data_IF_238788512697
#
_entry.id   IF_238788512697
#
_cell.length_a   1.000
_cell.length_b   1.000
_cell.length_c   1.000
_cell.angle_alpha   90.00
_cell.angle_beta   90.00
_cell.angle_gamma   90.00
#
_symmetry.space_group_name_H-M   'P 1'
#
loop_
_entity.id
_entity.type
_entity.pdbx_description
1 polymer ?
#
# COMPACT_ATOMS: atom_id res chain seq x y z
N UNK A 1 15.28 -0.21 26.33
CA UNK A 1 15.07 0.70 25.36
C UNK A 1 14.18 0.51 24.07
N UNK A 2 13.64 1.84 24.26
CA UNK A 2 12.25 1.29 23.12
C UNK A 2 12.69 2.69 22.44
N UNK A 3 12.64 3.25 20.96
CA UNK A 3 12.32 4.21 20.44
C UNK A 3 11.40 3.75 19.31
N UNK A 4 10.88 4.97 19.24
CA UNK A 4 8.99 5.13 18.12
C UNK A 4 9.94 6.50 17.19
N UNK A 5 9.41 5.80 16.39
CA UNK A 5 9.86 6.98 15.24
C UNK A 5 8.16 7.03 14.24
N UNK A 6 8.09 8.32 14.18
CA UNK A 6 7.19 8.63 12.96
C UNK A 6 7.37 8.01 11.63
N UNK A 7 6.27 6.92 10.68
CA UNK A 7 6.16 7.24 9.65
C UNK A 7 5.35 7.27 8.15
N UNK A 8 5.64 7.38 6.93
CA UNK A 8 4.63 7.97 6.00
C UNK A 8 3.73 7.00 5.67
N UNK A 9 3.01 7.16 5.43
CA UNK A 9 1.83 5.44 4.78
C UNK A 9 0.72 6.15 4.37
N UNK A 10 1.16 5.54 3.08
CA UNK A 10 0.16 5.34 1.58
C UNK A 10 -1.11 4.89 2.02
N UNK A 11 -2.41 5.24 2.60
CA UNK A 11 -3.74 4.60 2.07
C UNK A 11 -4.39 4.67 0.89
N UNK A 12 -4.90 3.66 0.53
CA UNK A 12 -4.98 3.05 -0.56
C UNK A 12 -4.35 3.81 -1.71
N UNK A 13 -4.37 2.60 -3.13
CA UNK A 13 -4.13 3.03 -3.74
C UNK A 13 -4.79 3.13 -5.40
N UNK A 14 -5.91 3.11 -4.95
CA UNK A 14 -6.71 3.48 -6.20
C UNK A 14 -6.42 2.76 -7.66
N UNK A 15 -7.59 3.20 -8.45
CA UNK A 15 -7.50 2.63 -10.02
C UNK A 15 -6.04 3.01 -10.74
N UNK A 16 -5.54 2.59 -11.52
CA UNK A 16 -4.21 3.20 -12.39
C UNK A 16 -4.02 4.41 -12.91
N UNK A 17 -5.16 4.60 -13.43
CA UNK A 17 -5.16 6.52 -13.85
C UNK A 17 -4.56 7.44 -12.44
N UNK A 18 -4.95 7.01 -11.36
CA UNK A 18 -5.11 8.10 -10.34
C UNK A 18 -3.46 8.03 -10.09
N UNK A 19 -2.19 7.33 -10.09
CA UNK A 19 -1.42 7.22 -9.88
C UNK A 19 -0.50 8.54 -9.79
N UNK A 20 -0.24 9.39 -10.80
CA UNK A 20 0.12 10.69 -11.41
C UNK A 20 0.10 11.84 -9.95
N UNK A 21 -1.67 11.35 -10.00
CA UNK A 21 -2.47 12.05 -8.89
C UNK A 21 -1.64 12.08 -7.60
N UNK A 22 -1.34 11.02 -7.23
CA UNK A 22 -0.75 10.42 -6.05
C UNK A 22 0.70 10.88 -5.97
N UNK A 23 1.95 10.76 -7.11
CA UNK A 23 3.01 11.35 -6.88
C UNK A 23 3.15 12.69 -6.26
N UNK A 24 1.85 13.65 -8.05
CA UNK A 24 1.54 15.23 -7.51
C UNK A 24 1.69 15.56 -6.22
N UNK A 25 0.41 14.87 -5.65
CA UNK A 25 0.33 14.91 -3.85
C UNK A 25 1.34 14.74 -3.40
N UNK A 26 2.29 13.88 -3.19
CA UNK A 26 2.95 13.93 -2.07
C UNK A 26 4.57 14.68 -2.86
N UNK A 27 4.45 15.33 -3.87
CA UNK A 27 5.72 15.98 -4.17
C UNK A 27 4.97 17.77 -3.77
N UNK A 28 3.55 18.01 -3.68
CA UNK A 28 2.94 19.10 -3.29
C UNK A 28 3.09 19.21 -1.57
N UNK A 29 3.15 17.88 -1.03
CA UNK A 29 3.10 18.44 0.33
C UNK A 29 5.10 17.59 0.92
N UNK A 30 6.01 17.91 -0.01
CA UNK A 30 7.19 17.88 0.31
C UNK A 30 7.75 16.33 0.68
N UNK A 31 6.44 15.18 0.56
CA UNK A 31 6.95 13.85 0.79
C UNK A 31 7.49 13.17 -0.06
N UNK A 32 8.91 12.60 0.10
CA UNK A 32 9.79 12.37 -0.89
C UNK A 32 9.27 10.69 -0.56
N UNK A 33 9.25 9.94 -2.30
CA UNK A 33 8.88 8.34 -2.25
C UNK A 33 8.99 7.43 -1.25
N UNK A 34 10.86 7.82 -1.42
CA UNK A 34 11.61 7.05 -0.23
C UNK A 34 11.22 6.97 1.15
N UNK A 35 10.57 8.33 1.44
CA UNK A 35 9.68 8.07 2.79
C UNK A 35 8.67 7.52 2.98
N UNK A 36 7.73 6.68 2.23
CA UNK A 36 7.19 6.06 2.61
C UNK A 36 7.57 4.74 2.91
N UNK A 37 6.79 4.45 3.71
CA UNK A 37 7.17 3.34 4.65
C UNK A 37 5.84 2.17 3.92
N UNK A 38 5.51 2.41 4.19
CA UNK A 38 3.86 1.97 3.73
C UNK A 38 2.98 2.04 2.96
N UNK A 39 2.61 1.14 2.08
CA UNK A 39 1.29 1.52 1.44
C UNK A 39 0.46 0.11 1.77
N UNK A 40 -0.86 1.04 2.34
CA UNK A 40 -2.07 0.03 3.09
C UNK A 40 -3.04 -0.17 2.09
N UNK A 41 -3.72 -1.11 1.63
CA UNK A 41 -4.82 -1.59 0.58
C UNK A 41 -5.75 -1.88 1.65
N UNK A 42 -7.05 -1.54 1.86
CA UNK A 42 -8.38 -2.38 2.72
C UNK A 42 -8.55 -3.77 1.98
N UNK A 43 -8.68 -3.76 0.59
CA UNK A 43 -9.11 -4.69 -0.06
C UNK A 43 -8.30 -4.69 -1.65
N UNK A 44 -8.19 -5.82 -2.18
CA UNK A 44 -7.52 -6.29 -3.56
C UNK A 44 -8.45 -6.12 -5.05
N UNK A 45 -9.51 -4.97 -4.69
CA UNK A 45 -10.41 -4.91 -5.64
C UNK A 45 -9.53 -3.46 -6.33
N UNK A 46 -9.51 -3.55 -8.35
CA UNK A 46 -9.16 -2.30 -8.64
C UNK A 46 -8.93 -1.12 -8.53
N UNK A 47 -10.37 -0.86 -7.98
CA UNK A 47 -10.91 0.55 -7.70
C UNK A 47 -10.33 1.21 -5.96
N UNK A 48 -9.15 0.22 -5.40
CA UNK A 48 -8.83 0.42 -4.32
C UNK A 48 -7.27 -0.33 -4.43
N UNK A 49 -6.63 -1.55 -4.77
CA UNK A 49 -5.60 -1.83 -5.21
C UNK A 49 -5.17 -1.98 -6.39
N UNK A 50 -5.30 -0.79 -7.53
CA UNK A 50 -4.77 -0.83 -8.50
C UNK A 50 -3.06 -0.08 -9.40
N UNK A 51 -2.63 0.52 -8.11
CA UNK A 51 -1.41 1.36 -8.54
C UNK A 51 -0.31 0.47 -7.43
N UNK A 52 -0.91 0.00 -6.76
CA UNK A 52 0.17 -0.93 -5.61
C UNK A 52 1.37 -1.38 -6.44
N UNK A 53 1.15 -2.02 -7.36
CA UNK A 53 2.60 -2.43 -7.53
C UNK A 53 3.66 -1.62 -8.15
N UNK A 54 2.84 -0.19 -9.38
CA UNK A 54 3.85 0.43 -9.68
C UNK A 54 4.13 1.78 -8.52
N UNK A 55 3.51 1.92 -7.62
CA UNK A 55 3.48 2.43 -6.39
C UNK A 55 4.78 1.62 -5.69
N UNK A 56 4.94 0.65 -5.52
CA UNK A 56 6.38 -0.41 -4.85
C UNK A 56 7.61 -0.03 -6.08
N UNK A 57 7.23 0.02 -7.48
CA UNK A 57 8.62 0.10 -8.04
C UNK A 57 9.15 1.41 -7.87
N UNK A 58 7.96 2.74 -7.07
CA UNK A 58 8.51 4.27 -7.73
C UNK A 58 8.89 4.41 -5.54
N UNK A 59 8.10 3.86 -4.53
CA UNK A 59 8.49 4.17 -3.69
C UNK A 59 9.33 2.83 -3.08
N UNK A 60 10.73 2.78 -3.21
CA UNK A 60 11.44 1.87 -2.77
C UNK A 60 11.68 0.95 -1.81
N UNK A 61 11.46 1.53 -0.90
CA UNK A 61 11.62 1.34 0.76
C UNK A 61 9.80 1.24 1.22
N UNK A 62 9.23 1.21 0.44
CA UNK A 62 7.52 1.07 1.24
C UNK A 62 7.44 -0.72 1.23
N UNK A 63 6.58 -0.93 2.00
CA UNK A 63 5.96 -2.92 1.99
C UNK A 63 4.72 -2.56 1.90
N UNK A 64 4.24 -3.10 1.05
CA UNK A 64 2.71 -3.16 0.68
C UNK A 64 2.25 -4.28 1.86
N UNK A 65 0.98 -3.80 2.43
CA UNK A 65 0.33 -4.00 3.44
C UNK A 65 -1.23 -4.22 2.55
N UNK A 66 -1.19 -5.66 2.74
CA UNK A 66 -3.15 -5.97 2.26
C UNK A 66 -4.39 -6.31 3.31
N UNK A 67 -5.11 -5.58 3.33
CA UNK A 67 -5.46 -6.19 4.71
C UNK A 67 -6.59 -7.27 4.18
N UNK A 68 -7.15 -8.45 4.18
CA UNK A 68 -7.84 -8.95 4.11
C UNK A 68 -9.13 -8.92 4.69
N UNK A 69 -10.11 -9.28 4.55
CA UNK A 69 -11.49 -9.40 5.53
C UNK A 69 -11.59 -10.85 5.57
N UNK A 70 -11.76 -11.90 6.50
CA UNK A 70 -12.06 -13.11 6.44
C UNK A 70 -13.40 -13.15 5.73
N UNK A 71 -13.93 -13.09 4.94
CA UNK A 71 -14.77 -13.75 3.74
C UNK A 71 -14.63 -15.30 4.09
N UNK A 72 -15.70 -15.90 4.25
CA UNK A 72 -15.88 -17.47 4.43
C UNK A 72 -15.47 -18.17 2.99
N UNK A 73 -15.01 -17.62 2.13
CA UNK A 73 -14.53 -18.13 0.47
C UNK A 73 -13.23 -18.11 0.40
N UNK A 74 -12.37 -18.87 0.30
CA UNK A 74 -10.87 -18.41 -0.03
C UNK A 74 -11.11 -17.71 -0.94
N UNK A 75 -10.09 -16.46 -0.19
CA UNK A 75 -9.44 -15.31 -1.60
C UNK A 75 -8.09 -15.84 -1.89
N UNK A 76 -8.15 -16.62 -3.74
CA UNK A 76 -6.82 -16.68 -3.54
C UNK A 76 -5.71 -15.21 -3.38
N UNK A 77 -4.84 -15.53 -2.99
CA UNK A 77 -3.70 -14.67 -2.44
C UNK A 77 -3.78 -14.54 -3.97
N UNK A 78 -3.40 -12.86 -4.45
CA UNK A 78 -3.11 -12.33 -5.66
C UNK A 78 -1.43 -12.29 -5.63
N UNK A 79 -0.99 -12.74 -6.37
CA UNK A 79 0.80 -13.35 -6.57
C UNK A 79 1.35 -11.64 -6.32
N UNK A 80 1.81 -11.32 -4.99
CA UNK A 80 2.47 -9.98 -4.98
C UNK A 80 3.83 -10.43 -4.53
N UNK A 81 4.82 -10.00 -5.17
CA UNK A 81 5.90 -10.14 -5.03
C UNK A 81 6.68 -10.35 -3.59
N UNK A 82 7.98 -10.57 -3.49
CA UNK A 82 8.31 -10.64 -2.14
C UNK A 82 8.35 -9.95 -0.76
N UNK A 83 7.95 -8.69 -0.94
CA UNK A 83 7.58 -7.14 0.03
C UNK A 83 6.48 -7.33 0.35
N UNK A 84 5.50 -7.98 0.40
CA UNK A 84 4.08 -7.91 0.64
C UNK A 84 3.79 -8.65 1.80
N UNK A 85 3.19 -7.78 2.66
CA UNK A 85 2.63 -8.54 4.03
C UNK A 85 1.56 -8.46 4.34
N UNK A 86 1.13 -9.33 4.35
CA UNK A 86 -0.20 -9.91 4.04
C UNK A 86 -1.19 -9.31 5.44
N UNK A 87 -2.33 -8.97 6.05
CA UNK A 87 -2.43 -8.75 7.42
C UNK A 87 -4.05 -9.26 7.51
N UNK A 88 -4.39 -10.44 8.17
CA UNK A 88 -5.52 -10.50 7.91
C UNK A 88 -5.83 -10.33 9.78
N UNK A 89 -7.51 -9.04 9.72
CA UNK A 89 -7.55 -9.14 11.15
C UNK A 89 -8.82 -9.91 11.31
N UNK A 90 -8.49 -10.06 12.66
CA UNK A 90 -9.71 -10.67 13.03
C UNK A 90 -11.00 -9.60 13.77
N UNK A 91 -11.85 -9.47 13.00
CA UNK A 91 -12.84 -9.30 13.66
C UNK A 91 -14.37 -10.22 13.70
#
# INVERSE_FOLDING_TARGET
MVFLEEQNILFESSANPSISNIIEGLAAFNIPLEKIAFIIVTHIQLDHAGCERLLLEKCQNAKLVVLLKKTKYRTRPARFNQSSIVVNMFY
#
